data_IF_068410686679
#
_entry.id   IF_068410686679
#
_cell.length_a   1.000
_cell.length_b   1.000
_cell.length_c   1.000
_cell.angle_alpha   90.00
_cell.angle_beta   90.00
_cell.angle_gamma   90.00
#
_symmetry.space_group_name_H-M   'P 1'
#
loop_
_entity.id
_entity.type
_entity.pdbx_description
1 polymer ?
#
# COMPACT_ATOMS: atom_id res chain seq x y z
N UNK A 1 -2.92 4.50 7.54
CA UNK A 1 -3.75 5.42 7.69
C UNK A 1 -4.88 5.82 6.69
N UNK A 2 -5.96 6.47 7.49
CA UNK A 2 -7.44 6.44 6.57
C UNK A 2 -7.11 7.88 5.91
N UNK A 3 -7.82 8.12 5.01
CA UNK A 3 -8.08 9.23 4.41
C UNK A 3 -9.37 9.41 3.83
N UNK A 4 -10.78 9.45 4.66
CA UNK A 4 -11.96 9.73 4.49
C UNK A 4 -12.61 10.43 2.89
N UNK A 5 -11.20 11.87 2.93
CA UNK A 5 -11.50 12.38 1.68
C UNK A 5 -11.47 12.00 0.57
N UNK A 6 -10.72 10.76 0.33
CA UNK A 6 -10.26 10.00 -0.72
C UNK A 6 -10.59 8.64 -1.13
N UNK A 7 -11.37 8.10 0.12
CA UNK A 7 -12.31 6.74 0.60
C UNK A 7 -10.80 6.12 0.69
N UNK A 8 -9.06 6.40 0.79
CA UNK A 8 -8.31 5.42 0.39
C UNK A 8 -7.38 5.06 2.13
N UNK A 9 -7.15 3.76 1.98
CA UNK A 9 -6.33 3.57 3.46
C UNK A 9 -4.94 3.26 2.74
N UNK A 10 -3.92 4.36 3.46
CA UNK A 10 -2.62 4.29 3.12
C UNK A 10 -1.60 2.80 3.94
N UNK A 11 -0.88 2.56 3.79
CA UNK A 11 -0.10 1.53 4.38
C UNK A 11 1.22 1.10 4.24
N UNK A 12 2.24 1.82 4.82
CA UNK A 12 3.54 1.69 4.67
C UNK A 12 4.05 0.16 5.27
N UNK A 13 4.46 -0.72 4.40
CA UNK A 13 4.53 -1.78 3.94
C UNK A 13 6.20 -2.17 3.90
N UNK A 14 7.18 -2.66 4.00
CA UNK A 14 8.32 -2.95 4.18
C UNK A 14 9.49 -3.61 5.27
N UNK A 15 8.42 -4.74 6.35
CA UNK A 15 9.35 -5.30 7.08
C UNK A 15 8.11 -6.61 7.58
N UNK A 16 8.45 -7.87 7.35
CA UNK A 16 7.52 -8.69 8.09
C UNK A 16 7.45 -8.28 9.58
N UNK A 17 6.76 -8.22 10.67
CA UNK A 17 6.75 -7.97 12.15
C UNK A 17 6.24 -9.40 12.75
N UNK A 18 7.01 -9.72 13.56
CA UNK A 18 7.02 -11.26 15.24
C UNK A 18 5.24 -11.26 14.99
N UNK A 19 3.84 -10.11 14.78
CA UNK A 19 2.82 -10.67 14.97
C UNK A 19 2.15 -10.15 13.26
N UNK A 20 2.90 -10.96 12.30
CA UNK A 20 2.21 -11.32 11.05
C UNK A 20 1.75 -12.06 11.32
N UNK A 21 -0.12 -12.23 10.81
CA UNK A 21 -1.01 -13.14 10.18
C UNK A 21 -1.30 -13.10 8.85
N UNK A 22 -1.16 -13.82 7.86
CA UNK A 22 -1.45 -14.01 7.01
C UNK A 22 -2.95 -14.43 6.66
N UNK A 23 -3.43 -14.83 7.42
CA UNK A 23 -4.66 -14.96 7.05
C UNK A 23 -5.62 -13.80 7.64
N UNK A 24 -5.31 -13.06 8.71
CA UNK A 24 -5.40 -11.62 9.35
C UNK A 24 -5.24 -10.48 8.33
N UNK A 25 -4.24 -10.59 7.56
CA UNK A 25 -3.58 -9.53 6.46
C UNK A 25 -4.74 -10.10 5.39
N UNK A 26 -4.83 -11.50 4.95
CA UNK A 26 -5.82 -11.67 3.63
C UNK A 26 -6.78 -10.79 3.84
N UNK A 27 -8.27 -11.16 5.20
CA UNK A 27 -9.22 -11.06 5.66
C UNK A 27 -9.15 -9.40 5.96
N UNK A 28 -8.40 -8.23 5.91
CA UNK A 28 -8.19 -6.97 6.12
C UNK A 28 -8.21 -6.43 4.98
N UNK A 29 -7.40 -7.04 3.68
CA UNK A 29 -7.08 -6.27 2.85
C UNK A 29 -8.58 -6.38 1.82
N UNK A 30 -9.11 -7.60 2.03
CA UNK A 30 -10.62 -7.96 1.29
C UNK A 30 -11.22 -7.08 1.74
N UNK A 31 -11.49 -6.72 2.83
CA UNK A 31 -12.69 -5.79 3.86
C UNK A 31 -12.17 -3.98 3.59
N UNK A 32 -11.12 -3.64 3.33
CA UNK A 32 -10.80 -2.29 2.92
C UNK A 32 -11.36 -2.39 1.39
N UNK A 33 -10.46 -3.41 0.58
CA UNK A 33 -11.33 -3.42 -0.65
C UNK A 33 -12.00 -3.08 -1.58
N UNK A 34 -13.22 -4.15 -0.44
CA UNK A 34 -14.72 -3.64 -0.85
C UNK A 34 -15.11 -2.33 -0.76
N UNK A 35 -14.69 -1.09 -0.07
CA UNK A 35 -15.10 -0.06 0.76
C UNK A 35 -14.06 1.29 0.52
N UNK A 36 -13.19 0.89 0.42
CA UNK A 36 -12.15 1.78 0.07
C UNK A 36 -11.19 1.56 -1.21
N UNK A 37 -9.97 2.48 -1.59
CA UNK A 37 -8.64 2.25 -2.35
C UNK A 37 -7.74 1.73 -1.27
N UNK A 38 -7.08 1.36 -1.51
CA UNK A 38 -5.85 0.69 -0.78
C UNK A 38 -4.66 0.99 -1.43
N UNK A 39 -3.23 1.61 -0.99
CA UNK A 39 -1.87 2.10 -1.62
C UNK A 39 -0.92 1.53 -0.44
N UNK A 40 -0.78 0.28 -0.59
CA UNK A 40 0.66 0.07 -0.24
C UNK A 40 1.80 0.34 -0.41
N UNK A 41 2.97 0.92 0.30
CA UNK A 41 4.02 1.63 -0.06
C UNK A 41 4.99 1.68 0.97
N UNK A 42 6.54 1.14 0.01
CA UNK A 42 7.86 0.39 0.66
C UNK A 42 8.41 2.07 0.61
N UNK A 43 8.62 2.07 2.13
CA UNK A 43 9.04 3.47 3.07
C UNK A 43 10.19 4.09 2.14
N UNK A 44 11.06 3.87 1.56
CA UNK A 44 12.00 3.91 0.62
C UNK A 44 11.64 4.53 -0.90
N UNK A 45 10.56 4.26 -1.57
CA UNK A 45 9.80 4.56 -2.58
C UNK A 45 10.29 6.49 -2.95
N UNK A 46 10.06 6.83 -4.05
CA UNK A 46 10.26 7.92 -4.54
C UNK A 46 9.26 8.77 -3.80
N UNK A 47 9.11 10.10 -3.74
CA UNK A 47 7.48 10.67 -2.97
C UNK A 47 6.74 10.99 -4.25
N UNK A 48 7.19 11.18 -5.31
CA UNK A 48 6.26 11.65 -6.71
C UNK A 48 5.41 9.79 -7.01
N UNK A 49 6.02 8.77 -6.65
CA UNK A 49 5.60 7.71 -6.94
C UNK A 49 4.38 7.50 -5.55
N UNK A 50 4.74 7.82 -4.76
CA UNK A 50 3.90 7.59 -3.59
C UNK A 50 2.00 8.84 -4.09
N UNK A 51 2.59 9.91 -4.28
CA UNK A 51 1.46 11.07 -4.52
C UNK A 51 1.23 10.50 -6.20
N UNK A 52 1.22 9.92 -6.99
CA UNK A 52 0.68 9.22 -8.64
C UNK A 52 0.02 7.95 -7.81
N UNK A 53 0.79 7.11 -6.74
CA UNK A 53 -0.29 6.39 -6.45
C UNK A 53 -1.62 6.30 -5.89
N UNK A 54 -1.59 7.56 -4.96
CA UNK A 54 -2.48 8.46 -4.11
C UNK A 54 -3.57 8.97 -4.95
N UNK A 55 -3.37 9.64 -6.28
CA UNK A 55 -4.32 9.83 -6.84
C UNK A 55 -4.70 9.00 -7.63
N UNK A 56 -4.00 7.95 -8.03
CA UNK A 56 -4.43 7.03 -9.22
C UNK A 56 -5.90 6.06 -8.56
N UNK A 57 -5.54 6.21 -7.31
CA UNK A 57 -6.29 5.08 -6.26
C UNK A 57 -7.72 5.35 -6.27
N UNK A 58 -8.62 4.44 -6.69
CA UNK A 58 -9.78 4.32 -6.97
C UNK A 58 -10.42 2.86 -6.07
N UNK A 59 -11.68 3.48 -5.10
CA UNK A 59 -12.40 2.93 -4.23
C UNK A 59 -12.14 1.17 -5.18
N UNK A 60 -12.14 -0.08 -4.39
CA UNK A 60 -12.34 -1.23 -5.12
C UNK A 60 -10.52 -1.73 -5.64
N UNK A 61 -9.58 -0.55 -5.57
CA UNK A 61 -7.88 -0.97 -6.17
C UNK A 61 -7.41 -1.51 -4.78
N UNK A 62 -6.28 -2.18 -5.02
CA UNK A 62 -5.26 -2.58 -4.42
C UNK A 62 -3.65 -2.07 -5.18
N UNK A 63 -3.42 -1.30 -4.68
CA UNK A 63 -1.58 -0.85 -5.81
C UNK A 63 -1.16 -0.79 -4.42
N UNK A 64 0.37 -1.53 -4.87
CA UNK A 64 1.21 -1.96 -4.61
C UNK A 64 2.68 -1.24 -4.88
N UNK A 65 3.10 0.02 -3.72
CA UNK A 65 4.50 0.59 -4.26
C UNK A 65 5.42 -0.42 -3.93
N UNK A 66 6.15 -1.31 -4.33
CA UNK A 66 7.79 -1.59 -3.84
C UNK A 66 8.21 -0.77 -4.35
N UNK A 67 9.91 -0.71 -3.19
CA UNK A 67 11.19 -0.27 -3.75
C UNK A 67 11.43 -0.83 -4.89
N UNK A 68 12.20 0.50 -5.52
CA UNK A 68 13.01 0.14 -6.79
C UNK A 68 14.32 -1.23 -6.82
N UNK A 69 14.28 -2.44 -7.10
CA UNK A 69 15.18 -3.52 -6.65
C UNK A 69 16.36 -2.61 -6.46
N UNK A 70 17.55 -3.69 -5.77
CA UNK A 70 18.63 -3.00 -5.69
C UNK A 70 19.32 -2.01 -7.00
N UNK A 71 19.86 -1.20 -7.19
CA UNK A 71 20.42 -0.87 -8.56
C UNK A 71 21.50 -2.24 -8.49
N UNK A 72 21.74 -3.27 -9.02
CA UNK A 72 22.77 -3.73 -9.70
C UNK A 72 23.93 -2.81 -10.23
N UNK A 73 25.18 -2.43 -9.56
CA UNK A 73 25.93 -2.08 -8.96
C UNK A 73 27.17 -3.50 -10.37
N UNK A 74 26.84 -3.17 -11.84
CA UNK A 74 27.68 -3.88 -12.66
C UNK A 74 29.22 -3.04 -12.20
#
# INVERSE_FOLDING_TARGET
FFIEALNLCLECNGYSHISYDPEYETTREKYIAERYALVRFHHQIAWQTLMNGILKAQPGTIQRLDAPAPMNCK
#
